data_IF_329104792260
#
_entry.id   IF_329104792260
#
_cell.length_a   1.000
_cell.length_b   1.000
_cell.length_c   1.000
_cell.angle_alpha   90.00
_cell.angle_beta   90.00
_cell.angle_gamma   90.00
#
_symmetry.space_group_name_H-M   'P 1'
#
loop_
_entity.id
_entity.type
_entity.pdbx_description
1 polymer ?
#
# COMPACT_ATOMS: atom_id res chain seq x y z
N UNK A 1 -5.31 -25.39 1.18
CA UNK A 1 -5.83 -26.23 1.58
C UNK A 1 -7.61 -25.02 2.03
N UNK A 2 -8.41 -25.74 1.73
CA UNK A 2 -9.52 -24.84 2.32
C UNK A 2 -10.25 -25.90 3.22
N UNK A 3 -10.04 -24.98 4.69
CA UNK A 3 -11.24 -25.18 5.80
C UNK A 3 -12.35 -25.70 5.53
N UNK A 4 -12.84 -26.89 6.11
CA UNK A 4 -14.46 -27.25 6.05
C UNK A 4 -14.60 -27.07 7.26
N UNK A 5 -15.16 -26.00 7.36
CA UNK A 5 -15.39 -25.35 8.97
C UNK A 5 -16.07 -23.98 8.98
N UNK A 6 -16.24 -23.28 10.18
CA UNK A 6 -16.75 -21.70 10.11
C UNK A 6 -15.92 -21.11 11.03
N UNK A 7 -15.41 -19.96 11.09
CA UNK A 7 -14.59 -19.02 11.90
C UNK A 7 -15.60 -17.93 13.04
N UNK A 8 -15.65 -17.97 13.93
CA UNK A 8 -16.10 -17.37 14.76
C UNK A 8 -15.31 -16.03 15.49
N UNK A 9 -15.39 -14.38 14.75
CA UNK A 9 -14.56 -13.66 14.61
C UNK A 9 -15.13 -13.26 15.83
N UNK A 10 -14.36 -12.71 17.14
CA UNK A 10 -15.05 -11.79 17.97
C UNK A 10 -14.26 -10.55 17.67
N UNK A 11 -14.15 -9.76 17.24
CA UNK A 11 -13.90 -8.37 16.73
C UNK A 11 -13.86 -7.17 18.19
N UNK A 12 -12.80 -6.30 18.23
CA UNK A 12 -12.86 -5.65 19.35
C UNK A 12 -13.37 -6.25 20.71
N UNK A 13 -12.96 -7.79 20.87
CA UNK A 13 -12.92 -8.20 22.32
C UNK A 13 -12.74 -7.62 23.77
N UNK A 14 -11.44 -6.73 23.66
CA UNK A 14 -11.27 -6.22 24.91
C UNK A 14 -11.93 -4.87 25.20
N UNK A 15 -12.67 -4.16 24.28
CA UNK A 15 -13.25 -3.33 24.35
C UNK A 15 -14.88 -3.58 25.13
N UNK A 16 -15.10 -4.76 24.76
CA UNK A 16 -16.89 -5.88 25.75
C UNK A 16 -16.42 -5.52 27.11
N UNK A 17 -17.45 -4.67 27.71
CA UNK A 17 -17.47 -4.67 28.78
C UNK A 17 -17.47 -6.12 29.54
N UNK A 18 -16.77 -6.03 31.05
CA UNK A 18 -16.26 -7.49 31.30
C UNK A 18 -17.20 -8.56 31.83
N UNK A 19 -18.54 -8.01 31.81
CA UNK A 19 -20.05 -8.99 31.66
C UNK A 19 -19.90 -9.74 30.46
N UNK A 20 -19.86 -9.27 29.47
CA UNK A 20 -19.59 -9.34 27.75
C UNK A 20 -18.37 -10.26 27.40
N UNK A 21 -17.43 -9.83 28.12
CA UNK A 21 -16.52 -11.15 28.14
C UNK A 21 -16.51 -12.09 28.68
N UNK A 22 -16.82 -11.91 29.58
CA UNK A 22 -17.41 -13.23 30.50
C UNK A 22 -17.86 -14.55 30.28
N UNK A 23 -19.34 -13.82 29.11
CA UNK A 23 -20.40 -14.47 28.10
C UNK A 23 -19.09 -15.12 27.17
N UNK A 24 -17.99 -14.59 26.63
CA UNK A 24 -17.62 -15.35 25.44
C UNK A 24 -16.26 -16.36 25.86
N UNK A 25 -16.50 -16.51 27.74
CA UNK A 25 -16.00 -17.48 28.28
C UNK A 25 -16.17 -19.12 27.63
N UNK A 26 -17.55 -19.12 27.28
CA UNK A 26 -17.99 -20.21 27.56
C UNK A 26 -17.50 -21.15 26.02
N UNK A 27 -17.92 -20.34 25.14
CA UNK A 27 -17.97 -20.28 23.42
C UNK A 27 -16.13 -21.03 23.39
N UNK A 28 -15.39 -20.19 23.88
CA UNK A 28 -13.51 -20.30 23.94
C UNK A 28 -13.17 -21.22 24.73
N UNK A 29 -14.17 -21.46 25.52
CA UNK A 29 -13.23 -22.61 26.17
C UNK A 29 -14.15 -24.15 26.13
N UNK A 30 -15.74 -23.96 25.92
CA UNK A 30 -15.76 -25.28 26.20
C UNK A 30 -16.68 -25.53 24.61
N UNK A 31 -16.42 -24.65 23.23
CA UNK A 31 -17.28 -24.36 22.29
C UNK A 31 -18.59 -24.64 22.51
N UNK A 32 -19.30 -24.18 23.40
CA UNK A 32 -20.82 -23.72 23.89
C UNK A 32 -21.78 -22.22 23.59
N UNK A 33 -23.01 -22.44 23.67
CA UNK A 33 -23.53 -21.17 23.95
C UNK A 33 -24.48 -21.37 24.26
N UNK A 34 -24.72 -21.26 26.31
CA UNK A 34 -25.70 -22.38 26.88
C UNK A 34 -25.75 -23.38 26.58
N UNK A 35 -26.56 -23.84 26.51
CA UNK A 35 -26.81 -25.58 26.43
C UNK A 35 -26.15 -26.17 24.72
N UNK A 36 -26.16 -25.16 23.54
CA UNK A 36 -26.05 -25.51 22.48
C UNK A 36 -24.57 -25.56 22.23
N UNK A 37 -23.56 -26.95 21.87
CA UNK A 37 -22.11 -27.27 21.54
C UNK A 37 -22.20 -26.69 20.16
N UNK A 38 -20.98 -26.32 19.82
CA UNK A 38 -20.69 -25.39 18.46
C UNK A 38 -20.01 -26.70 18.22
N UNK A 39 -20.14 -27.33 16.73
CA UNK A 39 -19.38 -27.79 15.46
C UNK A 39 -17.93 -28.28 16.03
N UNK A 40 -17.51 -29.08 16.15
CA UNK A 40 -15.87 -29.39 16.39
C UNK A 40 -15.32 -28.75 15.37
N UNK A 41 -15.58 -28.76 14.00
CA UNK A 41 -15.05 -27.55 12.80
C UNK A 41 -15.08 -26.35 12.97
N UNK A 42 -15.34 -25.87 14.03
CA UNK A 42 -15.51 -24.15 14.18
C UNK A 42 -14.33 -24.01 15.33
N UNK A 43 -13.80 -22.82 14.63
CA UNK A 43 -12.46 -22.16 15.04
C UNK A 43 -13.18 -20.93 16.17
N UNK A 44 -12.58 -20.48 17.10
CA UNK A 44 -12.94 -19.14 17.89
C UNK A 44 -11.29 -18.15 17.01
N UNK A 45 -12.24 -16.98 16.58
CA UNK A 45 -10.82 -16.03 16.89
C UNK A 45 -11.40 -14.82 17.56
N UNK A 46 -10.14 -14.10 18.14
CA UNK A 46 -10.38 -12.32 18.61
C UNK A 46 -9.50 -11.76 18.48
N UNK A 47 -9.82 -10.37 17.68
CA UNK A 47 -9.35 -9.41 17.89
C UNK A 47 -9.33 -7.99 18.64
N UNK A 48 -8.40 -6.98 18.47
CA UNK A 48 -8.49 -6.25 19.40
C UNK A 48 -6.83 -5.27 19.42
N UNK A 49 -6.49 -4.30 20.46
CA UNK A 49 -5.70 -3.14 20.48
C UNK A 49 -5.08 -3.85 21.78
N UNK A 50 -4.08 -3.66 21.90
CA UNK A 50 -3.42 -4.13 23.21
C UNK A 50 -3.54 -2.87 24.22
N UNK A 51 -3.70 -3.41 25.55
CA UNK A 51 -3.45 -2.89 26.39
C UNK A 51 -2.74 -1.16 27.01
N UNK A 52 -1.83 -1.64 26.31
CA UNK A 52 -1.10 -0.26 25.76
C UNK A 52 -1.71 0.64 24.99
N UNK A 53 -2.17 0.10 23.79
CA UNK A 53 -2.39 1.59 22.55
C UNK A 53 -3.56 2.10 23.14
N UNK A 54 -4.31 2.32 24.28
CA UNK A 54 -5.09 2.88 25.53
C UNK A 54 -5.98 3.55 24.04
N UNK A 55 -6.77 2.92 23.35
CA UNK A 55 -8.03 2.83 23.07
C UNK A 55 -8.96 2.54 24.41
N UNK A 56 -9.96 2.53 24.26
CA UNK A 56 -11.34 2.17 25.46
C UNK A 56 -11.47 0.98 25.47
N UNK A 57 -10.26 0.17 26.18
CA UNK A 57 -10.41 -1.39 26.65
C UNK A 57 -10.52 -1.36 28.00
N UNK A 58 -11.05 -2.78 28.30
CA UNK A 58 -10.69 -3.62 29.23
C UNK A 58 -9.95 -4.35 29.19
N UNK A 59 -9.14 -3.87 30.88
CA UNK A 59 -8.33 -5.26 30.19
C UNK A 59 -8.85 -6.89 30.57
N UNK A 60 -8.46 -7.55 29.32
CA UNK A 60 -8.71 -8.58 28.97
C UNK A 60 -8.49 -10.13 31.09
N UNK A 61 -9.35 -10.37 31.29
CA UNK A 61 -9.10 -11.42 32.23
C UNK A 61 -7.88 -12.49 31.98
N UNK A 62 -7.00 -12.68 32.84
CA UNK A 62 -5.56 -13.54 32.90
C UNK A 62 -6.11 -14.85 32.28
N UNK A 63 -7.15 -15.41 33.23
CA UNK A 63 -7.96 -16.48 32.62
C UNK A 63 -8.09 -16.77 30.76
N UNK A 64 -8.90 -15.79 30.32
CA UNK A 64 -9.39 -15.89 29.51
C UNK A 64 -8.58 -15.55 28.03
N UNK A 65 -7.22 -14.88 28.74
CA UNK A 65 -5.94 -14.50 27.85
C UNK A 65 -5.27 -15.82 27.41
N UNK A 66 -5.10 -16.93 28.26
CA UNK A 66 -4.24 -18.30 28.77
C UNK A 66 -5.21 -19.48 27.92
N UNK A 67 -6.46 -18.86 26.96
CA UNK A 67 -7.24 -19.56 26.25
C UNK A 67 -7.05 -19.71 25.10
N UNK A 68 -6.41 -18.04 24.77
CA UNK A 68 -6.23 -17.87 23.45
C UNK A 68 -4.42 -18.04 22.73
N UNK A 69 -3.78 -18.35 22.05
CA UNK A 69 -2.98 -18.27 21.26
C UNK A 69 -2.63 -16.87 20.65
N UNK A 70 -2.08 -15.87 20.99
CA UNK A 70 -1.61 -14.65 21.04
C UNK A 70 -0.69 -14.42 19.53
N UNK A 71 -1.21 -13.67 18.45
CA UNK A 71 -0.53 -13.02 17.31
C UNK A 71 -0.56 -11.92 17.11
N UNK A 72 0.57 -10.78 17.65
CA UNK A 72 0.97 -9.85 17.37
C UNK A 72 0.73 -9.44 15.47
N UNK A 73 -0.05 -8.75 15.12
CA UNK A 73 -0.42 -8.08 14.18
C UNK A 73 0.47 -6.74 13.96
N UNK A 74 1.13 -6.23 13.09
CA UNK A 74 1.93 -4.96 12.85
C UNK A 74 1.97 -4.66 11.14
N UNK A 75 1.59 -3.11 11.38
CA UNK A 75 1.74 -2.70 10.08
C UNK A 75 3.07 -2.35 9.39
N UNK A 76 3.02 -3.68 8.19
CA UNK A 76 4.19 -3.45 6.79
C UNK A 76 3.87 -2.91 5.84
N UNK A 77 5.15 -1.84 5.28
CA UNK A 77 4.96 -0.85 4.27
C UNK A 77 4.91 -1.72 3.25
N UNK A 78 5.65 -3.18 3.12
CA UNK A 78 5.71 -3.91 1.86
C UNK A 78 4.64 -4.15 1.67
N UNK A 79 4.07 -4.66 2.55
CA UNK A 79 2.74 -5.40 2.66
C UNK A 79 1.28 -4.46 2.11
N UNK A 80 1.41 -3.01 2.39
CA UNK A 80 0.51 -2.33 2.32
C UNK A 80 0.60 -1.48 1.37
N UNK A 81 2.12 -1.37 0.49
CA UNK A 81 2.53 -0.85 -0.68
C UNK A 81 1.91 -1.77 -1.87
N UNK A 82 1.92 -3.43 -2.04
CA UNK A 82 0.89 -4.42 -2.16
C UNK A 82 -0.36 -3.80 -2.65
N UNK A 83 -0.71 -3.70 -1.57
CA UNK A 83 -2.52 -3.82 -1.23
C UNK A 83 -2.65 -2.63 -1.93
N UNK A 84 -1.66 -1.09 -1.83
CA UNK A 84 -2.41 0.12 -2.67
C UNK A 84 -1.98 0.28 -3.78
N UNK A 85 -0.70 -0.83 -4.80
CA UNK A 85 -1.09 -0.85 -6.05
C UNK A 85 -1.79 -1.58 -6.33
N UNK A 86 -2.01 -2.67 -5.87
CA UNK A 86 -2.76 -3.63 -6.21
C UNK A 86 -4.64 -3.26 -6.14
N UNK A 87 -5.01 -2.24 -5.57
CA UNK A 87 -6.15 -1.52 -5.52
C UNK A 87 -6.23 0.12 -6.04
N UNK A 88 -5.66 0.22 -7.05
CA UNK A 88 -4.76 1.46 -7.57
C UNK A 88 -5.64 2.96 -6.65
N UNK A 89 -4.58 2.96 -5.64
CA UNK A 89 -4.64 3.92 -4.64
C UNK A 89 -3.64 4.97 -5.45
N UNK A 90 -3.81 6.43 -5.39
CA UNK A 90 -3.45 7.73 -5.78
C UNK A 90 -2.27 7.16 -5.83
N UNK A 91 -1.84 7.78 -6.97
CA UNK A 91 -0.32 7.75 -7.27
C UNK A 91 0.93 8.81 -6.36
N UNK A 92 0.35 9.92 -5.98
CA UNK A 92 0.90 10.78 -5.21
C UNK A 92 1.02 10.22 -3.33
N UNK A 93 0.04 9.58 -3.38
CA UNK A 93 0.07 8.45 -1.72
C UNK A 93 1.08 7.89 -1.46
N UNK A 94 1.20 6.86 -3.04
CA UNK A 94 2.07 5.75 -3.14
C UNK A 94 3.47 6.18 -3.07
N UNK A 95 3.55 7.24 -3.90
CA UNK A 95 4.99 8.03 -4.49
C UNK A 95 5.38 8.38 -2.59
N UNK A 96 4.95 9.51 -2.50
CA UNK A 96 4.63 9.90 -0.84
C UNK A 96 5.56 8.62 -0.12
N UNK A 97 4.40 7.98 0.47
CA UNK A 97 4.63 6.62 1.70
C UNK A 97 6.43 5.53 1.19
N UNK A 98 6.31 5.72 -0.42
CA UNK A 98 7.45 5.19 -1.03
C UNK A 98 8.88 5.70 -0.13
N UNK A 99 8.53 6.69 -0.51
CA UNK A 99 10.09 8.14 0.21
C UNK A 99 10.05 7.82 1.62
N UNK A 100 8.67 8.13 2.48
CA UNK A 100 8.44 8.23 4.00
C UNK A 100 8.17 7.46 4.50
N UNK A 101 8.37 6.01 5.04
CA UNK A 101 7.54 5.14 4.78
C UNK A 101 7.27 4.80 6.59
N UNK A 102 8.31 5.84 7.42
CA UNK A 102 7.37 5.71 8.68
C UNK A 102 6.04 7.07 8.89
N UNK A 103 6.00 7.05 7.89
CA UNK A 103 4.43 8.12 7.94
C UNK A 103 3.68 7.38 7.38
N UNK A 104 3.65 5.99 7.15
CA UNK A 104 2.45 5.07 6.79
C UNK A 104 1.41 4.91 8.53
N UNK A 105 2.34 4.70 9.16
CA UNK A 105 1.97 4.66 10.43
C UNK A 105 2.14 5.38 11.76
N UNK A 106 1.69 6.50 12.16
CA UNK A 106 2.42 7.28 13.57
C UNK A 106 0.94 7.13 14.58
N UNK A 107 0.69 6.51 14.78
CA UNK A 107 -0.53 6.47 16.24
C UNK A 107 0.37 7.11 17.29
N UNK A 108 0.09 8.18 17.85
CA UNK A 108 0.56 8.32 19.26
C UNK A 108 -0.87 8.47 20.17
N UNK A 109 -1.15 7.74 21.36
CA UNK A 109 -2.08 7.78 22.34
C UNK A 109 -1.68 8.93 23.21
N UNK A 110 -0.99 10.20 23.31
CA UNK A 110 -0.30 10.80 23.88
C UNK A 110 -1.18 12.05 23.04
N UNK A 111 -0.86 11.96 21.63
CA UNK A 111 -1.37 13.52 21.25
C UNK A 111 -2.95 13.59 20.91
N UNK A 112 -3.14 14.95 20.74
CA UNK A 112 -4.31 15.66 20.85
C UNK A 112 -4.96 16.13 19.62
N UNK A 113 -4.60 15.07 18.15
CA UNK A 113 -4.40 15.48 17.06
C UNK A 113 -5.59 14.57 16.81
N UNK A 114 -6.67 15.42 15.90
CA UNK A 114 -7.93 14.31 15.48
C UNK A 114 -7.68 13.26 14.59
N UNK A 115 -6.73 13.78 13.67
CA UNK A 115 -6.19 12.82 12.65
C UNK A 115 -4.99 12.18 12.29
N UNK A 116 -5.00 11.28 12.31
CA UNK A 116 -3.41 10.64 12.42
C UNK A 116 -3.35 9.27 10.87
N UNK A 117 -2.01 9.36 10.64
CA UNK A 117 -1.58 8.30 9.60
C UNK A 117 -1.83 7.04 10.15
N UNK A 118 -2.60 6.14 9.00
CA UNK A 118 -2.54 4.56 9.05
C UNK A 118 -2.93 4.30 7.59
N UNK A 119 -2.71 3.08 7.75
CA UNK A 119 -3.20 2.62 6.09
C UNK A 119 -4.65 2.53 5.59
N UNK A 120 -5.85 3.04 6.62
CA UNK A 120 -6.74 2.90 6.24
C UNK A 120 -6.91 4.89 6.09
N UNK A 121 -6.20 5.80 6.89
CA UNK A 121 -6.44 6.74 6.50
C UNK A 121 -5.83 7.46 5.20
N UNK A 122 -4.54 6.50 4.66
CA UNK A 122 -4.47 6.72 3.62
C UNK A 122 -5.16 6.44 2.19
N UNK A 123 -5.92 5.45 2.28
CA UNK A 123 -7.13 5.01 1.53
C UNK A 123 -7.81 6.36 1.10
N UNK A 124 -8.09 7.35 2.43
CA UNK A 124 -9.44 7.96 2.58
C UNK A 124 -8.59 9.34 1.43
N UNK A 125 -7.02 9.28 2.20
CA UNK A 125 -6.46 10.44 1.24
C UNK A 125 -6.54 10.21 -0.95
N UNK A 126 -6.59 8.98 -0.99
CA UNK A 126 -6.37 8.88 -2.06
C UNK A 126 -7.68 8.85 -2.82
N UNK A 127 -8.68 8.65 -1.59
CA UNK A 127 -10.20 8.91 -2.24
C UNK A 127 -10.45 10.05 -2.76
N UNK A 128 -10.45 10.68 -1.51
CA UNK A 128 -10.30 12.76 -1.80
C UNK A 128 -9.49 13.10 -2.90
N UNK A 129 -8.14 12.93 -3.34
CA UNK A 129 -7.68 13.13 -4.75
C UNK A 129 -8.23 12.56 -5.88
N UNK A 130 -8.61 11.59 -5.52
CA UNK A 130 -9.09 10.57 -6.91
C UNK A 130 -10.63 11.58 -7.53
N UNK A 131 -11.56 12.07 -6.21
CA UNK A 131 -13.25 12.65 -6.25
C UNK A 131 -12.23 13.69 -7.70
N UNK A 132 -11.85 13.83 -7.57
CA UNK A 132 -11.51 15.16 -8.59
C UNK A 132 -12.34 16.18 -8.62
N UNK A 133 -11.93 17.44 -8.95
CA UNK A 133 -12.31 18.91 -9.62
C UNK A 133 -11.61 19.76 -8.49
N UNK A 134 -11.75 20.92 -9.04
CA UNK A 134 -10.71 21.94 -8.58
C UNK A 134 -10.94 22.57 -7.17
N UNK A 135 -10.91 22.14 -6.35
CA UNK A 135 -10.61 21.90 -4.86
C UNK A 135 -9.72 23.11 -4.32
N UNK A 136 -10.12 24.52 -3.66
CA UNK A 136 -9.13 25.44 -2.88
C UNK A 136 -8.20 24.58 -2.29
N UNK A 137 -6.96 25.01 -2.60
CA UNK A 137 -6.21 24.48 -1.92
C UNK A 137 -5.86 24.40 -0.11
N UNK A 138 -6.76 25.40 0.90
CA UNK A 138 -7.01 25.14 1.54
C UNK A 138 -8.50 24.28 1.84
N UNK A 139 -9.13 23.61 1.53
CA UNK A 139 -10.43 23.32 1.46
C UNK A 139 -9.35 21.47 1.76
N UNK A 140 -8.69 21.61 0.49
CA UNK A 140 -7.82 20.33 -0.08
C UNK A 140 -7.05 19.74 1.55
N UNK A 141 -5.86 21.24 1.93
CA UNK A 141 -5.25 20.73 3.02
C UNK A 141 -6.08 19.93 4.30
N UNK A 142 -7.82 21.27 4.80
CA UNK A 142 -8.28 21.17 5.29
C UNK A 142 -8.89 19.16 5.38
N UNK A 143 -9.28 19.02 4.33
CA UNK A 143 -9.58 17.31 4.46
C UNK A 143 -8.50 16.60 4.70
N UNK A 144 -7.56 16.42 3.97
CA UNK A 144 -5.88 15.56 4.20
C UNK A 144 -5.34 15.83 5.55
N UNK A 145 -5.17 17.01 5.98
CA UNK A 145 -5.30 16.89 7.67
C UNK A 145 -6.08 16.14 8.58
N UNK A 146 -7.34 16.81 8.41
CA UNK A 146 -8.38 15.57 9.09
C UNK A 146 -8.05 14.26 8.85
N UNK A 147 -7.72 13.69 8.00
CA UNK A 147 -7.37 11.95 7.57
C UNK A 147 -5.79 11.95 8.21
N UNK A 148 -4.99 12.16 8.22
CA UNK A 148 -3.97 12.28 8.48
C UNK A 148 -2.60 13.01 9.54
N UNK A 149 -3.42 13.71 10.04
CA UNK A 149 -2.83 14.74 11.16
C UNK A 149 -2.32 15.71 10.32
N UNK A 150 -2.07 17.16 11.10
CA UNK A 150 -1.61 18.10 9.46
C UNK A 150 -0.07 18.46 9.81
N UNK A 151 0.80 18.02 10.55
CA UNK A 151 2.22 17.90 10.33
C UNK A 151 2.90 17.17 9.35
N UNK A 152 2.06 16.01 9.04
CA UNK A 152 1.73 14.86 7.67
C UNK A 152 1.32 15.42 6.62
N UNK A 153 -0.04 16.03 6.39
CA UNK A 153 -0.40 16.73 5.35
C UNK A 153 0.60 17.96 4.83
N UNK A 154 1.08 18.95 5.52
CA UNK A 154 2.21 19.54 5.01
C UNK A 154 3.01 19.29 4.48
N UNK A 155 3.58 18.25 4.95
CA UNK A 155 4.88 17.63 4.32
C UNK A 155 4.32 16.80 3.13
N UNK A 156 3.26 16.31 3.04
CA UNK A 156 2.61 15.70 1.68
C UNK A 156 2.17 16.58 0.82
N UNK A 157 1.57 17.60 0.93
CA UNK A 157 1.06 18.55 -0.28
C UNK A 157 2.21 19.46 -0.67
N UNK A 158 3.37 19.42 -0.19
CA UNK A 158 4.42 20.35 -0.34
C UNK A 158 5.14 19.19 -1.23
N UNK A 159 5.34 17.89 -0.51
CA UNK A 159 5.86 17.25 -1.40
C UNK A 159 5.04 16.94 -2.84
N UNK A 160 4.12 16.50 -2.77
CA UNK A 160 3.00 16.77 -3.99
C UNK A 160 3.17 17.90 -5.00
N UNK A 161 3.19 19.23 -4.22
CA UNK A 161 3.75 20.67 -5.26
C UNK A 161 4.93 20.26 -5.79
N UNK A 162 6.37 19.61 -5.88
CA UNK A 162 7.22 19.24 -5.88
C UNK A 162 7.20 18.45 -7.03
N UNK A 163 6.49 17.50 -7.11
CA UNK A 163 6.36 16.25 -7.75
C UNK A 163 5.28 16.64 -8.89
N UNK A 164 4.97 17.93 -8.77
CA UNK A 164 4.03 18.08 -9.95
C UNK A 164 4.96 18.89 -11.09
N UNK A 165 6.02 19.04 -10.78
CA UNK A 165 7.22 19.76 -11.35
C UNK A 165 8.12 18.62 -11.90
N UNK A 166 7.49 17.47 -12.27
CA UNK A 166 8.37 16.16 -12.75
C UNK A 166 7.91 16.65 -13.91
N UNK A 167 8.76 15.63 -14.73
CA UNK A 167 8.32 15.05 -16.26
C UNK A 167 7.09 14.50 -16.09
N UNK A 168 6.44 14.59 -17.11
CA UNK A 168 5.48 13.66 -17.53
C UNK A 168 5.36 12.20 -17.36
N UNK A 169 5.16 10.96 -17.11
CA UNK A 169 5.50 9.81 -17.29
C UNK A 169 4.92 9.10 -18.77
N UNK A 170 3.84 9.89 -19.26
CA UNK A 170 4.10 9.60 -20.49
C UNK A 170 5.08 10.27 -21.81
N UNK A 171 5.24 11.46 -21.39
CA UNK A 171 6.14 11.93 -22.18
C UNK A 171 8.17 10.65 -21.54
N UNK A 172 7.76 9.98 -20.56
CA UNK A 172 9.90 9.46 -20.07
C UNK A 172 9.23 8.40 -21.29
N UNK A 173 8.14 7.92 -21.36
CA UNK A 173 7.54 6.24 -22.05
C UNK A 173 7.91 6.58 -23.52
N UNK A 174 7.41 7.86 -23.93
CA UNK A 174 7.16 7.80 -25.33
C UNK A 174 8.91 8.19 -25.80
N UNK A 175 9.65 8.57 -24.96
CA UNK A 175 11.04 8.78 -25.19
C UNK A 175 11.74 10.31 -25.42
N UNK A 176 10.68 11.02 -24.92
CA UNK A 176 10.51 12.25 -25.34
C UNK A 176 11.47 13.38 -23.99
N UNK A 177 11.54 12.64 -23.37
CA UNK A 177 12.78 12.90 -22.26
C UNK A 177 13.13 12.14 -21.48
N UNK A 178 14.50 12.04 -21.28
CA UNK A 178 15.67 10.41 -21.66
C UNK A 178 16.52 11.24 -20.46
N UNK A 179 16.47 12.41 -19.50
CA UNK A 179 17.05 12.83 -18.44
C UNK A 179 16.58 13.51 -17.63
N UNK A 180 16.77 13.59 -16.18
CA UNK A 180 16.12 14.21 -15.06
C UNK A 180 16.95 14.99 -14.50
N UNK A 181 16.36 15.94 -14.19
CA UNK A 181 17.39 17.49 -13.63
C UNK A 181 16.52 17.63 -12.21
N UNK A 182 16.37 16.68 -11.50
CA UNK A 182 16.35 16.71 -10.27
C UNK A 182 17.48 16.06 -9.18
N UNK A 183 17.48 16.91 -8.10
CA UNK A 183 18.55 16.34 -7.05
C UNK A 183 18.26 15.49 -5.82
N UNK A 184 16.69 16.01 -5.69
CA UNK A 184 16.03 15.33 -4.59
C UNK A 184 15.53 13.73 -5.18
N UNK A 185 16.24 13.00 -4.48
CA UNK A 185 16.03 11.49 -4.23
C UNK A 185 14.28 11.20 -4.19
N UNK A 186 13.82 11.73 -3.14
CA UNK A 186 12.63 11.11 -2.86
C UNK A 186 11.76 11.69 -3.63
N UNK A 187 11.92 12.44 -4.33
CA UNK A 187 10.80 12.50 -5.86
C UNK A 187 10.81 11.43 -6.98
N UNK A 188 12.23 11.26 -7.05
CA UNK A 188 12.15 9.82 -7.97
C UNK A 188 11.12 8.59 -7.35
N UNK A 189 10.60 8.41 -6.20
CA UNK A 189 9.68 7.75 -5.76
C UNK A 189 8.54 8.17 -6.37
N UNK A 190 8.16 9.32 -6.62
CA UNK A 190 6.85 9.46 -7.26
C UNK A 190 7.08 9.20 -8.51
N UNK A 191 8.03 9.77 -9.34
CA UNK A 191 8.06 9.30 -10.81
C UNK A 191 8.27 8.34 -11.07
N UNK A 192 8.95 7.18 -9.98
CA UNK A 192 8.92 5.44 -10.91
C UNK A 192 7.41 4.83 -10.57
N UNK A 193 6.73 5.75 -9.51
CA UNK A 193 5.35 5.07 -9.00
C UNK A 193 4.45 5.59 -10.35
N UNK A 194 4.99 7.19 -10.67
CA UNK A 194 3.96 7.51 -12.01
C UNK A 194 3.86 6.64 -13.33
N UNK A 195 5.81 6.47 -13.40
CA UNK A 195 5.88 5.60 -14.96
C UNK A 195 5.47 4.61 -14.71
N UNK A 196 5.07 3.55 -13.38
CA UNK A 196 4.76 2.21 -13.37
C UNK A 196 2.80 2.12 -13.41
N UNK A 197 2.17 3.07 -12.82
CA UNK A 197 1.01 3.15 -13.48
C UNK A 197 0.61 3.41 -14.77
N UNK A 198 1.44 4.37 -15.50
CA UNK A 198 1.11 4.92 -16.68
C UNK A 198 1.76 3.56 -17.97
N UNK A 199 2.59 3.28 -17.37
CA UNK A 199 2.96 1.59 -17.66
C UNK A 199 1.96 0.07 -17.82
N UNK A 200 1.02 0.40 -16.94
CA UNK A 200 0.32 -0.62 -16.81
C UNK A 200 -0.52 -0.06 -17.61
N UNK A 201 -1.07 0.95 -17.54
CA UNK A 201 -2.43 1.26 -18.25
C UNK A 201 -1.91 1.16 -19.88
N UNK A 202 -0.85 2.00 -20.30
CA UNK A 202 -0.40 1.75 -21.81
C UNK A 202 -0.48 -0.52 -22.21
N UNK A 203 0.01 -0.73 -20.96
CA UNK A 203 -0.12 -2.55 -21.36
C UNK A 203 -1.33 -3.03 -20.99
N UNK A 204 -2.77 -2.35 -20.50
CA UNK A 204 -3.94 -2.95 -20.51
C UNK A 204 -4.33 -2.55 -21.73
N UNK A 205 -3.76 -1.81 -22.26
CA UNK A 205 -4.70 -1.07 -23.19
C UNK A 205 -3.95 -1.66 -24.96
N UNK A 206 -2.98 -1.81 -25.16
CA UNK A 206 -1.54 -1.88 -26.53
C UNK A 206 -1.77 -3.30 -26.28
N UNK A 207 -1.35 -4.47 -25.18
CA UNK A 207 -1.39 -5.39 -25.45
C UNK A 207 -1.70 -5.98 -26.32
N UNK A 208 -2.67 -6.36 -26.63
CA UNK A 208 -4.19 -7.37 -27.06
C UNK A 208 -3.74 -6.14 -28.94
N UNK A 209 -3.61 -5.49 -29.50
CA UNK A 209 -3.75 -4.55 -30.10
C UNK A 209 -3.36 -4.97 -31.43
N UNK A 210 -2.91 -3.97 -32.70
CA UNK A 210 -2.40 -4.19 -34.09
C UNK A 210 -1.03 -4.33 -33.54
N UNK A 211 0.04 -4.64 -34.63
CA UNK A 211 1.25 -4.54 -34.54
C UNK A 211 2.03 -3.41 -34.09
N UNK A 212 1.34 -2.48 -34.29
CA UNK A 212 1.81 -1.18 -34.43
C UNK A 212 1.60 -0.51 -33.06
N UNK A 213 0.46 -0.98 -32.59
CA UNK A 213 0.54 -0.59 -31.00
C UNK A 213 1.05 -1.69 -30.06
N UNK A 214 1.16 -2.72 -30.17
CA UNK A 214 2.15 -4.20 -29.60
C UNK A 214 4.02 -2.79 -29.99
N UNK A 215 4.66 -2.89 -31.24
CA UNK A 215 5.42 -2.25 -30.90
C UNK A 215 5.78 -0.80 -30.39
N UNK A 216 4.75 -0.18 -30.03
CA UNK A 216 4.73 1.21 -29.16
C UNK A 216 4.80 0.84 -28.16
N UNK A 217 4.24 -0.38 -27.62
CA UNK A 217 4.34 -0.73 -26.20
C UNK A 217 5.60 -1.50 -25.69
N UNK A 218 6.09 -2.10 -27.06
CA UNK A 218 7.75 -2.73 -26.68
C UNK A 218 8.66 -1.22 -26.25
N UNK A 219 8.34 -0.41 -27.34
CA UNK A 219 9.29 1.33 -27.16
C UNK A 219 8.85 1.61 -26.06
N UNK A 220 7.72 1.85 -25.62
CA UNK A 220 7.42 2.25 -24.00
C UNK A 220 8.18 1.74 -22.38
N UNK A 221 8.11 0.43 -22.87
CA UNK A 221 8.90 -0.79 -22.20
C UNK A 221 10.56 -0.38 -22.30
N UNK A 222 11.20 -0.30 -23.18
CA UNK A 222 12.48 -0.27 -23.54
C UNK A 222 12.87 1.40 -22.94
N UNK A 223 12.11 2.00 -23.09
CA UNK A 223 12.17 3.50 -22.50
C UNK A 223 12.14 3.74 -21.41
N UNK A 224 11.45 3.02 -20.43
CA UNK A 224 11.34 3.03 -19.25
C UNK A 224 11.98 1.76 -18.45
N UNK A 225 12.61 1.37 -18.93
CA UNK A 225 13.87 0.30 -17.79
C UNK A 225 15.07 1.14 -18.44
N UNK A 226 15.53 2.27 -19.93
CA UNK A 226 16.77 2.35 -20.13
C UNK A 226 16.86 4.03 -18.96
N UNK A 227 15.16 4.55 -19.00
CA UNK A 227 15.58 5.78 -18.04
C UNK A 227 15.66 5.41 -16.64
N UNK A 228 14.85 4.16 -15.95
CA UNK A 228 15.11 3.84 -14.99
C UNK A 228 16.71 3.49 -14.36
N UNK A 229 17.44 2.76 -15.34
CA UNK A 229 18.71 2.80 -15.09
C UNK A 229 19.90 3.87 -14.87
N UNK A 230 19.58 4.42 -15.88
CA UNK A 230 20.21 5.74 -16.07
C UNK A 230 20.21 7.39 -14.99
N UNK A 231 18.79 7.38 -14.49
CA UNK A 231 18.49 8.47 -14.00
C UNK A 231 18.37 7.99 -12.37
N UNK A 232 18.05 6.43 -12.06
CA UNK A 232 17.60 6.16 -10.88
C UNK A 232 18.94 5.45 -9.86
N UNK A 233 18.28 5.31 -8.70
CA UNK A 233 19.67 4.55 -7.75
C UNK A 233 19.18 2.72 -7.74
N UNK A 234 20.01 2.36 -7.52
CA UNK A 234 19.18 0.69 -8.03
C UNK A 234 17.84 0.44 -7.19
N UNK A 235 17.89 0.86 -5.79
CA UNK A 235 16.76 0.51 -5.19
C UNK A 235 15.46 0.47 -5.43
N UNK A 236 15.51 1.80 -6.70
CA UNK A 236 13.94 2.55 -7.34
C UNK A 236 13.73 1.59 -8.59
N UNK A 237 15.16 1.19 -9.31
CA UNK A 237 15.11 0.50 -10.56
C UNK A 237 14.49 -1.12 -9.74
N UNK A 238 14.74 -1.44 -9.07
CA UNK A 238 14.16 -2.83 -8.71
C UNK A 238 12.96 -2.57 -8.05
N UNK A 239 12.25 -1.73 -7.23
CA UNK A 239 11.13 -1.24 -6.80
C UNK A 239 10.19 -0.90 -8.22
N UNK A 240 10.56 -0.56 -8.91
CA UNK A 240 9.96 -0.48 -10.65
C UNK A 240 9.59 -1.57 -11.27
N UNK A 241 11.03 -2.25 -11.38
CA UNK A 241 10.86 -3.49 -12.01
C UNK A 241 10.18 -4.94 -11.63
N UNK A 242 10.13 -4.54 -9.98
CA UNK A 242 9.22 -5.52 -8.87
C UNK A 242 7.66 -5.56 -9.42
N UNK A 243 7.52 -3.96 -9.67
CA UNK A 243 6.06 -3.62 -9.29
C UNK A 243 5.74 -4.02 -10.92
N UNK A 244 6.00 -3.56 -11.79
CA UNK A 244 5.40 -4.18 -13.50
C UNK A 244 5.55 -5.38 -13.51
N UNK A 245 6.51 -5.84 -13.51
CA UNK A 245 7.07 -7.34 -13.54
C UNK A 245 6.11 -8.53 -13.04
N UNK A 246 6.15 -7.92 -11.62
CA UNK A 246 6.07 -9.57 -10.66
C UNK A 246 3.81 -9.16 -10.29
N UNK A 247 4.05 -7.69 -10.12
CA UNK A 247 2.80 -7.00 -9.71
C UNK A 247 1.66 -7.01 -10.57
N UNK A 248 2.19 -6.04 -11.14
CA UNK A 248 1.14 -5.81 -12.74
C UNK A 248 1.30 -6.90 -13.31
N UNK A 249 2.46 -8.00 -13.36
CA UNK A 249 2.53 -8.97 -14.04
C UNK A 249 2.51 -8.57 -15.81
N UNK A 250 3.05 -7.06 -16.61
CA UNK A 250 3.45 -6.77 -17.20
C UNK A 250 4.37 -7.80 -18.09
N UNK A 251 3.87 -8.66 -19.32
CA UNK A 251 4.46 -9.63 -19.96
C UNK A 251 4.73 -9.16 -21.45
N UNK A 252 5.96 -9.05 -22.04
CA UNK A 252 7.18 -8.68 -23.80
C UNK A 252 7.54 -9.66 -23.79
N UNK A 253 8.00 -9.46 -25.22
CA UNK A 253 9.20 -10.44 -25.99
C UNK A 253 10.54 -9.63 -25.33
N UNK A 254 10.89 -10.44 -24.09
CA UNK A 254 12.54 -9.78 -24.08
C UNK A 254 13.51 -9.59 -25.32
N UNK A 255 13.29 -10.10 -26.34
CA UNK A 255 14.32 -9.51 -27.37
C UNK A 255 14.22 -8.45 -28.21
N UNK A 256 12.56 -7.64 -27.88
CA UNK A 256 12.28 -6.94 -28.94
C UNK A 256 12.35 -5.48 -27.75
N UNK A 257 13.22 -5.72 -26.48
CA UNK A 257 13.36 -4.93 -25.60
C UNK A 257 14.99 -4.59 -25.69
N UNK A 258 15.69 -4.07 -26.15
CA UNK A 258 16.94 -3.51 -25.84
C UNK A 258 17.62 -3.29 -25.37
N UNK A 259 17.41 -2.85 -24.23
CA UNK A 259 18.22 -2.40 -22.50
C UNK A 259 17.93 -3.47 -21.47
N UNK A 260 17.29 -4.80 -22.22
CA UNK A 260 16.66 -5.94 -21.79
C UNK A 260 17.94 -6.70 -21.34
N UNK A 261 19.22 -7.17 -21.68
CA UNK A 261 20.39 -7.60 -21.81
C UNK A 261 21.02 -7.09 -20.41
N UNK A 262 21.04 -5.64 -20.70
CA UNK A 262 21.84 -5.03 -19.64
C UNK A 262 21.04 -5.03 -18.02
N UNK A 263 20.12 -5.13 -18.38
CA UNK A 263 19.08 -4.76 -17.21
C UNK A 263 18.65 -6.32 -16.50
N UNK A 264 18.95 -7.46 -17.29
CA UNK A 264 18.94 -8.61 -16.85
C UNK A 264 20.29 -8.71 -16.04
N UNK A 265 21.37 -8.49 -16.53
CA UNK A 265 22.57 -8.79 -15.64
C UNK A 265 22.90 -8.33 -14.64
N UNK A 266 22.07 -7.07 -14.80
CA UNK A 266 22.29 -6.41 -13.59
C UNK A 266 21.80 -6.17 -12.41
N UNK A 267 19.86 -6.79 -12.97
CA UNK A 267 18.80 -7.03 -12.06
C UNK A 267 18.19 -7.83 -11.13
N UNK A 268 17.90 -9.10 -12.45
CA UNK A 268 17.37 -10.04 -12.11
C UNK A 268 17.07 -10.88 -11.03
N UNK A 269 18.47 -11.32 -10.52
CA UNK A 269 18.45 -11.84 -9.61
C UNK A 269 18.08 -11.20 -8.31
N UNK A 270 17.56 -10.41 -8.14
CA UNK A 270 17.22 -9.37 -7.34
C UNK A 270 15.34 -8.82 -7.21
N UNK A 271 15.25 -9.19 -8.56
CA UNK A 271 13.89 -9.03 -8.66
C UNK A 271 12.91 -10.25 -8.65
N UNK A 272 13.65 -11.70 -8.88
CA UNK A 272 13.17 -13.40 -8.72
C UNK A 272 13.11 -13.99 -7.52
N UNK A 273 13.94 -13.24 -6.95
CA UNK A 273 14.15 -14.07 -4.92
C UNK A 273 12.67 -13.14 -4.58
#
# INVERSE_FOLDING_TARGET
HVYDGAIILLDELPNAAPSVQAGSYQLVLDGRLGEYIVPDNVVVMAAGNRDTDKGSTFKMPTPLMNRFVHIEVRSDFGDWQDFALMSKFNKDVVGYLSAFKSHLYNFDPASASRGFATGRSWHAVSDILNFGGNMPDNVLHALIAGAIGDGIAVQFLDYRKNAARLPSASDILDGRVTKLDVKDTSLCYSLTTSLCYELQERFNSLSKGTPKQKAELEAAINNFFKFMMSEFKPEMVIMGARTCLSKFKIRFNSKAIECWPEFNKKYNHLITG
#
